data_IF_014823668339
#
_entry.id   IF_014823668339
#
_cell.length_a   1.000
_cell.length_b   1.000
_cell.length_c   1.000
_cell.angle_alpha   90.00
_cell.angle_beta   90.00
_cell.angle_gamma   90.00
#
_symmetry.space_group_name_H-M   'P 1'
#
loop_
_entity.id
_entity.type
_entity.pdbx_description
1 polymer ?
#
# COMPACT_ATOMS: atom_id res chain seq x y z
N UNK A 1 -2.29 1.40 -18.23
CA UNK A 1 -3.09 2.23 -17.38
C UNK A 1 -2.50 3.22 -17.25
N UNK A 2 -2.57 4.17 -17.10
CA UNK A 2 -1.90 6.03 -16.43
C UNK A 2 -2.69 5.48 -15.19
N UNK A 3 -0.97 5.60 -14.16
CA UNK A 3 -1.83 6.17 -13.04
C UNK A 3 -2.16 7.59 -12.68
N UNK A 4 -3.55 7.74 -12.12
CA UNK A 4 -3.57 9.92 -12.10
C UNK A 4 -4.07 9.59 -10.11
N UNK A 5 -3.59 11.22 -10.57
CA UNK A 5 -4.12 11.58 -8.71
C UNK A 5 -5.44 10.82 -7.88
N UNK A 6 -5.26 10.90 -6.93
CA UNK A 6 -7.00 10.42 -5.94
C UNK A 6 -7.30 9.23 -6.68
N UNK A 7 -6.61 8.07 -7.46
CA UNK A 7 -6.72 6.66 -7.12
C UNK A 7 -5.68 6.90 -5.71
N UNK A 8 -6.80 5.04 -5.92
CA UNK A 8 -5.99 4.24 -4.69
C UNK A 8 -5.22 3.33 -5.44
N UNK A 9 -4.09 3.02 -4.55
CA UNK A 9 -2.81 2.03 -5.22
C UNK A 9 -2.51 0.83 -4.12
N UNK A 10 -1.68 -0.19 -4.56
CA UNK A 10 -1.31 -0.93 -3.48
C UNK A 10 -0.18 -1.50 -3.94
N UNK A 11 0.84 -1.86 -2.42
CA UNK A 11 1.69 -2.06 -2.64
C UNK A 11 1.69 -3.78 -1.87
N UNK A 12 2.24 -4.82 -2.50
CA UNK A 12 2.17 -6.11 -1.54
C UNK A 12 3.80 -6.93 -1.26
N UNK A 13 3.91 -6.80 -0.06
CA UNK A 13 4.85 -7.59 0.60
C UNK A 13 4.75 -8.52 1.37
N UNK A 14 5.75 -9.24 1.31
CA UNK A 14 5.24 -10.58 2.05
C UNK A 14 3.88 -10.89 2.56
N UNK A 15 2.95 -10.91 3.83
CA UNK A 15 2.17 -11.54 4.41
C UNK A 15 1.17 -9.83 4.03
N UNK A 16 1.78 -9.09 3.60
CA UNK A 16 0.94 -7.57 3.88
C UNK A 16 0.78 -6.57 2.65
N UNK A 17 -0.11 -5.96 2.82
CA UNK A 17 -0.57 -4.96 1.43
C UNK A 17 -0.83 -3.48 2.54
N UNK A 18 -0.55 -2.66 1.61
CA UNK A 18 -0.12 -1.67 1.68
C UNK A 18 -1.02 -0.93 1.12
N UNK A 19 -1.90 0.00 1.21
CA UNK A 19 -2.80 0.81 0.39
C UNK A 19 -2.58 2.34 1.10
N UNK A 20 -2.38 2.90 -0.67
CA UNK A 20 -2.14 4.37 -0.57
C UNK A 20 -3.16 5.09 -1.35
N UNK A 21 -3.15 6.34 -1.27
CA UNK A 21 -3.93 7.02 -2.17
C UNK A 21 -2.71 8.02 -2.77
N UNK A 22 -2.52 7.83 -4.47
CA UNK A 22 -1.49 8.30 -5.16
C UNK A 22 -2.12 10.63 -4.83
N UNK A 23 -1.18 11.01 -4.30
CA UNK A 23 -1.31 12.36 -4.53
C UNK A 23 -0.89 12.50 -5.49
N UNK A 24 0.10 12.51 -5.95
CA UNK A 24 0.86 12.88 -7.40
C UNK A 24 1.95 12.02 -8.15
N UNK A 25 1.76 12.63 -9.78
CA UNK A 25 2.61 11.50 -10.47
C UNK A 25 3.38 12.37 -10.76
N UNK A 26 5.06 12.13 -10.83
CA UNK A 26 5.84 12.98 -11.70
C UNK A 26 6.38 12.13 -12.71
N UNK A 27 6.21 11.93 -13.92
CA UNK A 27 5.96 11.07 -14.92
C UNK A 27 7.41 10.86 -15.62
N UNK A 28 8.38 12.13 -15.51
CA UNK A 28 9.36 12.31 -16.17
C UNK A 28 10.21 11.43 -15.37
N UNK A 29 10.28 11.43 -13.80
CA UNK A 29 11.24 10.42 -12.98
C UNK A 29 10.40 9.35 -12.92
N UNK A 30 9.40 9.18 -13.20
CA UNK A 30 8.76 7.72 -12.55
C UNK A 30 8.25 7.85 -11.36
N UNK A 31 8.36 8.71 -10.79
CA UNK A 31 7.70 8.79 -8.89
C UNK A 31 6.18 8.91 -9.04
N UNK A 32 5.43 8.26 -7.93
CA UNK A 32 4.29 8.47 -7.14
C UNK A 32 4.65 8.94 -6.16
N UNK A 33 4.10 10.49 -5.46
CA UNK A 33 4.05 11.06 -4.33
C UNK A 33 2.61 9.84 -3.66
N UNK A 34 2.52 9.27 -3.12
CA UNK A 34 1.22 8.37 -2.16
C UNK A 34 1.41 8.20 -0.58
N UNK A 35 0.17 8.75 -0.04
CA UNK A 35 -0.18 9.46 0.71
C UNK A 35 -0.63 7.47 1.14
N UNK A 36 0.24 7.23 2.62
CA UNK A 36 -0.29 6.28 3.20
C UNK A 36 -1.73 5.89 3.54
N UNK A 37 -2.68 5.06 3.63
CA UNK A 37 -4.33 4.90 4.50
C UNK A 37 -4.66 3.56 5.32
N UNK A 38 -3.86 2.76 4.22
CA UNK A 38 -4.19 1.56 5.48
C UNK A 38 -3.26 0.46 5.18
N UNK A 39 -3.10 -0.13 6.50
CA UNK A 39 -1.98 -1.30 6.23
C UNK A 39 -2.68 -2.83 6.42
N UNK A 40 -2.44 -4.02 5.57
CA UNK A 40 -3.50 -5.38 6.08
C UNK A 40 -2.33 -5.92 6.32
N UNK A 41 -2.17 -6.90 7.37
CA UNK A 41 -1.07 -7.88 7.51
C UNK A 41 -1.75 -9.15 7.96
N UNK A 42 -1.43 -10.59 7.58
CA UNK A 42 -1.78 -11.41 8.12
C UNK A 42 -2.22 -12.44 6.44
N UNK A 43 -1.69 -11.84 5.44
CA UNK A 43 -1.84 -12.38 4.13
C UNK A 43 -1.18 -13.23 3.72
N UNK A 44 -1.72 -14.24 2.87
CA UNK A 44 -1.09 -15.99 2.92
C UNK A 44 0.22 -15.22 1.51
N UNK A 45 1.49 -15.50 2.35
CA UNK A 45 2.30 -15.59 1.29
C UNK A 45 2.89 -16.23 -0.04
N UNK A 46 3.29 -15.53 -0.93
CA UNK A 46 3.49 -16.50 -2.26
C UNK A 46 2.08 -16.75 -2.87
N UNK A 47 1.04 -16.42 -2.35
CA UNK A 47 -0.40 -16.16 -2.95
C UNK A 47 -0.34 -15.07 -3.53
N UNK A 48 -0.93 -15.39 -5.50
CA UNK A 48 -1.51 -14.31 -6.00
C UNK A 48 -2.08 -13.45 -5.74
N UNK A 49 -2.14 -11.95 -5.93
CA UNK A 49 -2.77 -10.82 -6.03
C UNK A 49 -4.79 -11.04 -5.92
N UNK A 50 -4.84 -11.77 -6.49
CA UNK A 50 -6.52 -12.34 -6.99
C UNK A 50 -6.97 -13.10 -5.43
N UNK A 51 -5.86 -14.26 -5.07
CA UNK A 51 -6.42 -15.14 -3.88
C UNK A 51 -6.16 -14.36 -2.72
N UNK A 52 -5.51 -12.85 -2.36
CA UNK A 52 -5.07 -12.15 -1.80
C UNK A 52 -6.38 -11.32 -1.32
N UNK A 53 -6.76 -10.54 -2.56
CA UNK A 53 -8.43 -10.24 -2.79
C UNK A 53 -9.31 -10.65 -2.76
N UNK A 54 -9.66 -12.13 -2.67
CA UNK A 54 -10.68 -13.13 -2.56
C UNK A 54 -11.12 -13.28 -0.97
N UNK A 55 -10.13 -13.12 -0.41
CA UNK A 55 -9.45 -13.08 1.39
C UNK A 55 -9.95 -11.68 2.01
N UNK A 56 -9.41 -10.57 1.47
CA UNK A 56 -9.61 -9.23 2.14
C UNK A 56 -11.10 -9.02 1.88
N UNK A 57 -12.20 -9.27 0.96
CA UNK A 57 -13.65 -9.28 0.16
C UNK A 57 -14.17 -10.59 1.30
N UNK A 58 -13.64 -11.18 1.40
CA UNK A 58 -14.07 -12.41 2.87
C UNK A 58 -13.94 -11.54 4.34
N UNK A 59 -13.15 -10.68 4.43
CA UNK A 59 -12.95 -9.95 5.40
C UNK A 59 -14.14 -8.63 6.17
N UNK A 60 -14.09 -8.27 4.55
CA UNK A 60 -15.47 -7.07 4.39
C UNK A 60 -16.71 -7.37 4.84
N UNK A 61 -16.87 -8.72 4.03
CA UNK A 61 -18.12 -9.50 4.27
C UNK A 61 -18.61 -10.03 5.90
N UNK A 62 -17.34 -10.18 6.79
CA UNK A 62 -17.52 -11.02 8.08
C UNK A 62 -16.47 -10.79 8.83
N UNK A 63 -15.87 -9.62 9.23
CA UNK A 63 -15.24 -8.71 9.57
C UNK A 63 -14.55 -9.24 11.18
N UNK A 64 -15.72 -9.96 11.80
CA UNK A 64 -15.42 -11.35 13.08
C UNK A 64 -15.07 -12.06 13.16
N UNK A 65 -14.80 -12.84 12.09
CA UNK A 65 -14.08 -14.25 11.23
C UNK A 65 -13.02 -14.12 10.88
N UNK A 66 -12.60 -12.54 11.05
CA UNK A 66 -11.17 -12.46 10.00
C UNK A 66 -10.14 -12.57 10.92
N UNK A 67 -8.88 -13.32 10.25
CA UNK A 67 -7.31 -13.47 10.82
C UNK A 67 -6.72 -11.73 10.77
N UNK A 68 -7.21 -11.01 9.66
CA UNK A 68 -6.41 -10.10 9.09
C UNK A 68 -6.29 -8.93 10.30
N UNK A 69 -5.13 -8.09 10.39
CA UNK A 69 -5.27 -7.02 11.22
C UNK A 69 -4.82 -6.05 9.98
N UNK A 70 -6.06 -5.21 10.30
CA UNK A 70 -5.93 -3.85 9.67
C UNK A 70 -5.66 -2.56 10.56
N UNK A 71 -4.76 -1.90 9.85
CA UNK A 71 -4.07 -0.33 10.48
C UNK A 71 -4.66 0.55 10.01
N UNK A 72 -5.11 1.89 10.17
CA UNK A 72 -5.19 2.89 10.09
C UNK A 72 -4.01 3.49 10.14
N UNK A 73 -3.72 4.18 8.70
CA UNK A 73 -2.41 4.93 8.70
C UNK A 73 -2.66 6.25 7.94
N UNK A 74 -3.82 6.60 8.28
CA UNK A 74 -3.98 8.34 8.36
C UNK A 74 -3.52 8.72 9.27
N UNK A 75 -2.65 10.41 8.37
CA UNK A 75 -1.84 11.28 9.44
C UNK A 75 -0.11 10.42 9.22
N UNK A 76 0.21 9.28 9.17
CA UNK A 76 1.41 8.86 8.34
C UNK A 76 2.04 9.89 7.37
N UNK A 77 3.58 10.15 7.36
CA UNK A 77 4.45 10.94 6.27
C UNK A 77 3.95 10.25 4.78
N UNK A 78 4.12 10.52 4.16
CA UNK A 78 3.60 10.16 2.68
C UNK A 78 4.83 10.07 2.11
N UNK A 79 4.69 8.77 1.29
CA UNK A 79 6.19 7.98 0.74
C UNK A 79 6.25 9.00 -0.96
N UNK A 80 7.30 8.38 -1.60
CA UNK A 80 7.93 9.39 -3.00
C UNK A 80 8.51 8.30 -3.83
N UNK A 81 8.07 6.96 -3.77
CA UNK A 81 8.75 5.81 -4.25
C UNK A 81 8.15 6.04 -6.03
N UNK A 82 9.35 5.08 -6.61
CA UNK A 82 9.14 4.44 -8.37
C UNK A 82 7.83 4.16 -8.45
N UNK A 83 7.20 4.19 -9.34
CA UNK A 83 5.62 3.95 -9.57
C UNK A 83 5.38 2.31 -10.17
N UNK A 84 6.25 1.49 -10.17
CA UNK A 84 6.74 0.57 -10.80
C UNK A 84 6.16 -0.75 -9.90
N UNK A 85 5.93 -0.52 -8.47
CA UNK A 85 5.67 -1.51 -7.75
C UNK A 85 3.98 -0.63 -7.18
N UNK A 86 3.75 -0.21 -7.82
CA UNK A 86 2.47 0.25 -6.73
C UNK A 86 1.22 -0.65 -8.48
N UNK A 87 0.53 -1.21 -7.77
CA UNK A 87 -0.54 -1.85 -8.84
C UNK A 87 -2.06 -0.97 -8.09
N UNK A 88 -3.15 -0.59 -8.93
CA UNK A 88 -4.74 0.13 -8.87
C UNK A 88 -5.17 -0.60 -7.76
N UNK A 89 -5.59 -0.14 -7.05
CA UNK A 89 -6.66 -1.20 -5.92
C UNK A 89 -8.14 -0.90 -6.76
N UNK A 90 -8.94 -2.07 -7.10
CA UNK A 90 -10.38 -1.92 -7.05
C UNK A 90 -11.33 -1.31 -6.27
N UNK A 91 -12.24 -0.48 -6.18
CA UNK A 91 -12.53 0.24 -5.52
C UNK A 91 -13.16 -0.20 -4.45
N UNK A 92 -13.96 -1.21 -4.95
CA UNK A 92 -14.73 -2.11 -3.80
C UNK A 92 -14.90 -2.42 -2.20
N UNK A 93 -13.82 -3.06 -2.37
CA UNK A 93 -13.51 -3.42 -0.76
C UNK A 93 -12.61 -2.57 -0.04
N UNK A 94 -11.73 -1.51 -0.86
CA UNK A 94 -11.45 -0.64 0.68
C UNK A 94 -12.15 0.59 0.96
N UNK A 95 -13.27 0.91 0.63
CA UNK A 95 -13.76 1.64 1.13
C UNK A 95 -14.58 1.44 2.15
N UNK A 96 -15.27 0.35 2.17
CA UNK A 96 -15.59 -0.59 3.35
C UNK A 96 -15.02 -0.91 4.44
N UNK A 97 -13.55 -1.11 4.30
CA UNK A 97 -12.19 -1.52 5.26
C UNK A 97 -12.03 -0.16 5.88
N UNK A 98 -12.09 0.78 5.21
CA UNK A 98 -11.78 2.20 5.46
C UNK A 98 -13.25 2.13 6.97
N UNK A 99 -14.03 2.54 6.06
CA UNK A 99 -15.31 2.14 7.05
C UNK A 99 -14.99 1.50 8.44
N UNK A 100 -15.04 0.44 8.05
CA UNK A 100 -14.87 -0.58 9.28
C UNK A 100 -13.70 0.08 10.19
N UNK A 101 -12.63 0.66 10.03
CA UNK A 101 -11.75 0.86 10.77
C UNK A 101 -11.94 2.44 11.53
N UNK A 102 -12.97 3.11 11.10
CA UNK A 102 -13.60 4.05 11.88
C UNK A 102 -14.53 3.51 12.64
N UNK A 103 -15.43 2.86 12.14
CA UNK A 103 -16.29 2.23 13.50
C UNK A 103 -15.34 1.42 14.76
N UNK A 104 -14.46 1.16 14.61
CA UNK A 104 -13.62 0.19 15.12
C UNK A 104 -12.53 0.56 15.30
N UNK A 105 -11.83 2.10 15.58
CA UNK A 105 -10.63 2.75 15.52
C UNK A 105 -9.58 1.69 16.62
N UNK A 106 -8.57 1.19 15.97
CA UNK A 106 -7.18 0.66 16.54
C UNK A 106 -6.52 1.43 17.22
N UNK A 107 -6.78 2.43 18.14
CA UNK A 107 -6.26 3.24 19.25
C UNK A 107 -4.93 2.94 18.97
N UNK A 108 -4.05 3.91 18.43
CA UNK A 108 -2.49 4.43 18.44
C UNK A 108 -1.84 4.89 17.28
N UNK A 109 -2.03 6.08 17.30
CA UNK A 109 -1.70 6.39 15.92
C UNK A 109 0.65 6.42 15.56
N UNK A 110 0.86 6.54 16.93
CA UNK A 110 2.07 6.23 17.40
C UNK A 110 2.53 4.79 17.08
N UNK A 111 2.00 3.56 17.22
CA UNK A 111 1.72 2.15 16.59
C UNK A 111 1.89 2.34 15.16
N UNK A 112 0.72 3.03 14.42
CA UNK A 112 0.61 3.34 13.05
C UNK A 112 2.06 3.72 12.14
N UNK A 113 2.47 4.76 12.64
CA UNK A 113 4.00 5.15 12.06
C UNK A 113 4.87 3.99 12.42
N UNK A 114 4.90 3.67 13.62
CA UNK A 114 5.65 2.02 13.47
C UNK A 114 5.15 1.20 12.98
N UNK A 115 4.26 0.60 12.07
CA UNK A 115 4.12 -0.20 11.63
C UNK A 115 4.21 -0.16 9.90
N UNK A 116 4.00 1.37 9.48
CA UNK A 116 4.74 1.60 7.96
C UNK A 116 5.62 1.89 8.02
N UNK A 117 6.40 1.98 8.74
CA UNK A 117 8.06 2.46 9.11
C UNK A 117 8.63 0.76 9.08
N UNK A 118 8.30 -0.63 9.81
CA UNK A 118 8.17 -1.65 9.77
C UNK A 118 8.26 -2.24 8.60
N UNK A 119 6.92 -1.64 7.36
CA UNK A 119 6.65 -2.12 6.13
C UNK A 119 7.99 -1.52 5.34
N UNK A 120 8.08 -0.40 5.50
CA UNK A 120 9.02 0.49 4.50
C UNK A 120 10.41 -0.61 4.74
N UNK A 121 11.08 -0.57 5.53
CA UNK A 121 12.21 -1.28 5.92
C UNK A 121 12.12 -2.36 5.39
N UNK A 122 11.01 -3.74 5.49
CA UNK A 122 11.39 -4.87 4.65
C UNK A 122 11.34 -4.52 3.42
N UNK A 123 10.47 -3.95 2.86
CA UNK A 123 10.18 -3.71 1.42
C UNK A 123 11.43 -3.23 0.67
N UNK A 124 12.24 -2.16 1.48
CA UNK A 124 13.67 -2.14 1.05
C UNK A 124 14.46 -2.59 0.79
N UNK A 125 14.98 -3.98 1.83
CA UNK A 125 15.54 -4.56 2.18
C UNK A 125 15.11 -5.41 0.94
N UNK A 126 14.26 -5.89 0.32
CA UNK A 126 13.88 -6.82 -0.32
C UNK A 126 13.85 -6.64 -2.19
N UNK A 127 13.89 -4.95 -2.09
CA UNK A 127 13.79 -4.62 -3.66
C UNK A 127 14.60 -3.55 -3.64
N UNK A 128 15.89 -3.50 -2.99
CA UNK A 128 16.35 -2.46 -3.24
C UNK A 128 16.93 -2.20 -4.69
N UNK A 129 16.72 -3.11 -5.66
CA UNK A 129 16.85 -2.85 -7.24
C UNK A 129 15.94 -2.18 -7.57
N UNK A 130 14.82 -2.15 -7.21
CA UNK A 130 13.63 -1.11 -7.97
C UNK A 130 13.84 0.34 -7.74
N UNK A 131 14.92 0.87 -6.24
CA UNK A 131 14.79 1.95 -6.11
C UNK A 131 16.46 2.45 -6.79
N UNK A 132 16.86 1.54 -7.66
CA UNK A 132 18.71 1.51 -8.04
C UNK A 132 17.82 3.00 -9.63
N UNK A 133 18.31 4.27 -9.33
CA UNK A 133 18.08 4.99 -10.38
C UNK A 133 18.99 4.50 -11.50
N UNK A 134 18.41 4.18 -12.45
CA UNK A 134 19.10 3.81 -13.95
C UNK A 134 19.72 5.70 -14.21
N UNK A 135 20.62 5.76 -13.77
CA UNK A 135 21.37 7.16 -14.41
C UNK A 135 22.26 7.58 -15.80
N UNK A 136 21.75 6.55 -16.72
CA UNK A 136 22.27 6.16 -18.05
C UNK A 136 21.63 6.69 -18.96
N UNK A 137 20.66 7.68 -18.70
CA UNK A 137 19.91 7.63 -19.68
C UNK A 137 20.07 9.69 -19.83
N UNK A 138 20.56 10.64 -19.27
CA UNK A 138 21.09 11.97 -19.03
C UNK A 138 22.36 12.29 -19.56
N UNK A 139 23.67 11.39 -19.90
CA UNK A 139 24.37 11.91 -20.76
C UNK A 139 24.55 11.66 -22.20
N UNK A 140 23.49 11.40 -22.88
CA UNK A 140 23.42 11.03 -24.43
C UNK A 140 22.26 12.49 -24.89
N UNK A 141 22.16 13.66 -24.77
CA UNK A 141 21.73 14.58 -25.32
C UNK A 141 22.43 15.79 -25.30
#
# INVERSE_FOLDING_TARGET
>A
MSVVPSQILYLEHGSSRLYVEAIQVVSQRRLCWARPTLLIRGLPEGATSAKRQDMISGTVRSPEQSSLKLYDLEGCPDIIWPITPFQLAYDLDFFSLIVQLKLTPNGDAQRSSRRLSEFIHSFWETHTDIFRFNSASELSS
#
